data_IF_333915091854
#
_entry.id   IF_333915091854
#
_cell.length_a   1.000
_cell.length_b   1.000
_cell.length_c   1.000
_cell.angle_alpha   90.00
_cell.angle_beta   90.00
_cell.angle_gamma   90.00
#
_symmetry.space_group_name_H-M   'P 1'
#
loop_
_entity.id
_entity.type
_entity.pdbx_description
1 polymer ?
#
# COMPACT_ATOMS: atom_id res chain seq x y z
N UNK A 1 -5.75 18.92 9.88
CA UNK A 1 -5.22 18.12 8.79
C UNK A 1 -3.58 17.89 8.85
N UNK A 2 -2.80 18.33 9.06
CA UNK A 2 -1.33 18.43 9.28
C UNK A 2 -1.62 17.96 11.22
N UNK A 3 -2.17 17.75 11.82
CA UNK A 3 -1.95 17.10 12.93
C UNK A 3 -2.53 16.00 12.92
N UNK A 4 -3.48 15.35 12.06
CA UNK A 4 -3.51 14.00 12.13
C UNK A 4 -2.40 13.16 11.25
N UNK A 5 -1.40 13.86 10.30
CA UNK A 5 -0.05 13.31 9.85
C UNK A 5 1.01 12.95 11.04
N UNK A 6 1.38 13.78 12.27
CA UNK A 6 2.39 13.77 12.91
C UNK A 6 1.64 12.92 14.19
N UNK A 7 0.51 12.20 14.24
CA UNK A 7 0.35 11.77 15.52
C UNK A 7 0.15 9.94 14.49
N UNK A 8 -0.28 9.21 15.92
CA UNK A 8 -0.60 7.66 15.14
C UNK A 8 -1.71 7.69 14.47
N UNK A 9 -1.34 6.68 13.37
CA UNK A 9 -2.48 6.67 12.46
C UNK A 9 -2.51 5.53 11.20
N UNK A 10 -3.20 5.46 10.48
CA UNK A 10 -3.22 4.95 9.18
C UNK A 10 -2.94 5.61 8.09
N UNK A 11 -2.68 5.36 6.82
CA UNK A 11 -2.37 5.92 5.51
C UNK A 11 -2.48 5.40 4.99
N UNK A 12 -3.20 5.44 3.49
CA UNK A 12 -2.93 5.02 1.59
C UNK A 12 -2.17 5.88 1.02
N UNK A 13 -1.75 4.88 0.29
CA UNK A 13 -0.52 5.21 -0.50
C UNK A 13 -1.11 4.78 -1.64
N UNK A 14 -1.41 5.62 -3.29
CA UNK A 14 -1.40 5.05 -4.01
C UNK A 14 -0.32 4.68 -5.13
N UNK A 15 -1.03 3.50 -5.66
CA UNK A 15 0.66 2.71 -6.35
C UNK A 15 0.22 3.40 -8.16
N UNK A 16 1.54 3.31 -8.65
CA UNK A 16 1.29 3.06 -10.04
C UNK A 16 1.68 1.37 -10.57
N UNK A 17 0.83 0.84 -11.09
CA UNK A 17 0.79 -0.86 -11.56
C UNK A 17 1.47 -0.54 -12.83
N UNK A 18 2.14 -1.67 -13.72
CA UNK A 18 1.99 -1.64 -15.03
C UNK A 18 0.76 -2.15 -15.62
N UNK A 19 0.88 -2.43 -16.68
CA UNK A 19 -0.73 -3.08 -17.12
C UNK A 19 -0.26 -4.08 -17.67
N UNK A 20 -1.06 -5.37 -17.62
CA UNK A 20 -0.66 -6.52 -17.34
C UNK A 20 0.01 -7.52 -16.55
N UNK A 21 -0.73 -8.85 -16.35
CA UNK A 21 -0.10 -9.55 -15.26
C UNK A 21 1.31 -10.19 -15.60
N UNK A 22 1.85 -10.17 -16.44
CA UNK A 22 3.14 -10.42 -17.16
C UNK A 22 4.12 -8.82 -16.58
N UNK A 23 3.77 -7.73 -16.88
CA UNK A 23 4.55 -7.13 -16.77
C UNK A 23 4.49 -6.90 -15.11
N UNK A 24 3.32 -6.87 -14.12
CA UNK A 24 3.50 -6.88 -12.63
C UNK A 24 4.20 -8.02 -12.28
N UNK A 25 3.89 -9.07 -12.71
CA UNK A 25 5.35 -10.29 -12.48
C UNK A 25 6.33 -9.94 -12.72
N UNK A 26 6.68 -9.36 -13.58
CA UNK A 26 8.14 -8.63 -13.81
C UNK A 26 8.37 -7.98 -12.83
N UNK A 27 7.95 -6.89 -12.81
CA UNK A 27 8.41 -5.72 -12.09
C UNK A 27 8.63 -6.19 -10.78
N UNK A 28 7.65 -7.22 -9.80
CA UNK A 28 7.60 -7.86 -8.56
C UNK A 28 9.16 -8.81 -8.49
N UNK A 29 9.26 -9.42 -9.48
CA UNK A 29 10.30 -10.24 -9.66
C UNK A 29 11.41 -9.68 -9.24
N UNK A 30 12.16 -8.66 -9.74
CA UNK A 30 12.80 -7.55 -10.43
C UNK A 30 12.86 -7.35 -8.15
N UNK A 31 11.87 -6.61 -7.59
CA UNK A 31 11.95 -6.09 -6.29
C UNK A 31 12.49 -6.65 -5.53
N UNK A 32 11.65 -7.48 -5.59
CA UNK A 32 11.43 -8.65 -4.49
C UNK A 32 12.21 -9.74 -4.32
N UNK A 33 12.57 -10.43 -5.76
CA UNK A 33 13.59 -11.67 -5.72
C UNK A 33 12.75 -12.69 -5.68
N UNK A 34 11.53 -12.68 -5.75
CA UNK A 34 10.18 -13.96 -5.41
C UNK A 34 9.24 -13.55 -6.09
N UNK A 35 8.68 -14.56 -6.85
CA UNK A 35 7.67 -14.44 -7.56
C UNK A 35 6.20 -14.15 -6.80
N UNK A 36 5.16 -13.27 -7.45
CA UNK A 36 3.78 -12.96 -6.63
C UNK A 36 3.22 -13.92 -7.18
N UNK A 37 2.02 -14.47 -5.70
CA UNK A 37 1.20 -15.79 -6.48
C UNK A 37 -0.02 -15.37 -7.77
N UNK A 38 0.09 -15.97 -8.28
CA UNK A 38 -0.66 -15.55 -9.40
C UNK A 38 -1.82 -15.08 -9.37
N UNK A 39 -2.81 -15.85 -8.54
CA UNK A 39 -4.13 -14.89 -8.30
C UNK A 39 -4.07 -13.41 -7.40
N UNK A 40 -2.94 -13.39 -7.15
CA UNK A 40 -3.04 -12.11 -6.35
C UNK A 40 -2.43 -10.65 -7.95
N UNK A 41 -1.38 -11.68 -8.86
CA UNK A 41 -0.89 -10.34 -9.55
C UNK A 41 -1.98 -10.34 -11.03
N UNK A 42 -3.13 -11.42 -10.85
CA UNK A 42 -4.49 -11.08 -11.31
C UNK A 42 -5.30 -10.26 -10.90
N UNK A 43 -5.64 -10.21 -9.90
CA UNK A 43 -6.57 -8.93 -8.72
C UNK A 43 -5.50 -7.83 -9.56
N UNK A 44 -4.39 -7.52 -9.02
CA UNK A 44 -4.26 -6.14 -9.30
C UNK A 44 -3.93 -6.04 -10.91
N UNK A 45 -4.00 -6.98 -11.84
CA UNK A 45 -4.15 -6.25 -13.16
C UNK A 45 -5.53 -6.20 -13.42
N UNK A 46 -6.17 -6.32 -12.77
CA UNK A 46 -7.67 -6.50 -13.11
C UNK A 46 -8.71 -4.53 -12.43
N UNK A 47 -7.65 -4.72 -11.59
CA UNK A 47 -7.94 -3.46 -10.76
C UNK A 47 -7.72 -2.11 -11.67
N UNK A 48 -8.11 -1.07 -11.35
CA UNK A 48 -7.83 0.08 -12.09
C UNK A 48 -7.11 1.36 -10.94
N UNK A 49 -7.58 0.61 -9.60
CA UNK A 49 -6.56 1.53 -8.87
C UNK A 49 -5.74 0.16 -7.65
N UNK A 50 -4.60 1.10 -7.46
CA UNK A 50 -3.86 0.06 -6.45
C UNK A 50 -3.50 0.65 -5.54
N UNK A 51 -3.58 0.44 -4.04
CA UNK A 51 -3.47 1.20 -2.71
C UNK A 51 -2.58 0.25 -1.79
N UNK A 52 -1.62 1.12 -1.43
CA UNK A 52 -0.86 0.38 0.22
C UNK A 52 -1.49 1.25 1.37
N UNK A 53 -2.11 -0.11 2.66
CA UNK A 53 -1.91 0.66 3.61
C UNK A 53 -0.98 0.57 4.31
N UNK A 54 -1.26 1.20 5.28
CA UNK A 54 -0.10 1.42 6.33
C UNK A 54 -0.72 1.86 7.70
N UNK A 55 0.66 1.53 8.66
CA UNK A 55 0.26 2.13 10.09
C UNK A 55 1.32 3.03 10.69
N UNK A 56 1.48 3.71 11.49
CA UNK A 56 2.46 4.17 11.99
C UNK A 56 2.57 4.68 13.23
N UNK A 57 3.14 5.14 14.28
CA UNK A 57 3.16 5.92 15.66
C UNK A 57 3.56 7.42 14.75
N UNK A 58 3.77 7.49 14.38
CA UNK A 58 3.76 8.99 13.55
C UNK A 58 3.84 9.01 11.95
N UNK A 59 2.79 9.17 11.20
CA UNK A 59 2.28 9.01 10.15
C UNK A 59 2.91 9.94 9.51
N UNK A 60 3.57 11.01 9.46
CA UNK A 60 3.87 12.14 8.20
C UNK A 60 5.42 11.30 8.51
N UNK A 61 6.35 11.30 9.40
CA UNK A 61 7.55 10.02 9.47
C UNK A 61 7.22 9.19 8.92
N UNK A 62 6.36 8.30 8.77
CA UNK A 62 6.46 7.24 7.66
C UNK A 62 6.45 7.31 6.43
N UNK A 63 5.13 8.38 5.93
CA UNK A 63 4.90 8.81 4.70
C UNK A 63 6.21 9.09 3.92
N UNK A 64 7.69 10.26 4.81
CA UNK A 64 7.98 10.44 4.22
C UNK A 64 9.13 9.75 3.73
N UNK A 65 9.70 8.81 4.59
CA UNK A 65 10.89 7.86 4.34
C UNK A 65 10.31 6.95 3.23
N UNK A 66 8.99 6.76 3.66
CA UNK A 66 8.44 5.58 1.89
C UNK A 66 8.74 6.82 0.94
N UNK A 67 8.42 8.06 0.79
CA UNK A 67 8.87 8.89 -0.42
C UNK A 67 9.99 9.07 -0.35
N UNK A 68 10.86 8.88 0.35
CA UNK A 68 12.72 9.45 -0.09
C UNK A 68 13.29 7.93 -0.28
N UNK A 69 12.30 6.99 0.10
CA UNK A 69 13.20 5.61 0.02
C UNK A 69 14.64 5.02 1.14
N UNK A 70 14.15 5.52 1.88
CA UNK A 70 15.41 5.80 3.52
C UNK A 70 15.36 4.32 4.12
N UNK A 71 13.97 3.71 4.43
CA UNK A 71 13.60 3.18 5.17
C UNK A 71 13.84 1.68 4.34
N UNK A 72 13.32 0.64 5.10
CA UNK A 72 12.55 -0.83 4.56
C UNK A 72 11.47 -0.21 4.45
N UNK A 73 11.06 -0.78 3.00
CA UNK A 73 9.50 -0.32 2.12
C UNK A 73 8.62 -1.81 2.41
N UNK A 74 7.65 -1.88 2.57
CA UNK A 74 7.09 -3.19 1.89
C UNK A 74 6.63 -3.29 0.71
N UNK A 75 6.67 -4.78 0.61
CA UNK A 75 7.55 -5.31 -0.84
C UNK A 75 6.12 -4.59 -1.56
N UNK A 76 4.79 -3.95 -1.78
CA UNK A 76 3.68 -3.65 -2.77
C UNK A 76 4.68 -2.16 -3.41
N UNK A 77 4.90 -1.58 -2.33
CA UNK A 77 5.62 -0.24 -2.55
C UNK A 77 6.90 0.03 -3.03
N UNK A 78 8.14 -1.34 -2.30
CA UNK A 78 8.75 -1.49 -3.42
C UNK A 78 8.97 -2.29 -4.85
N UNK A 79 7.98 -2.75 -5.29
CA UNK A 79 7.57 -2.94 -6.49
C UNK A 79 6.84 -2.27 -7.49
N UNK A 80 6.08 -1.26 -6.81
CA UNK A 80 5.86 -0.36 -7.62
C UNK A 80 5.74 0.89 -7.22
N UNK A 81 6.13 2.17 -7.77
CA UNK A 81 5.95 3.46 -7.79
C UNK A 81 5.06 4.13 -6.91
N UNK A 82 5.17 4.69 -5.90
CA UNK A 82 4.82 5.43 -5.01
C UNK A 82 3.83 6.80 -5.79
N UNK A 83 2.51 6.79 -6.05
CA UNK A 83 1.91 8.10 -6.96
C UNK A 83 1.17 9.67 -5.93
N UNK A 84 0.66 8.63 -5.00
CA UNK A 84 0.50 10.31 -4.69
C UNK A 84 -0.52 9.74 -3.24
N UNK A 85 -0.91 10.53 -2.00
CA UNK A 85 -1.44 10.19 -0.77
C UNK A 85 -2.49 9.98 -0.99
N UNK A 86 -3.13 8.85 -0.50
CA UNK A 86 -5.06 8.65 -1.03
C UNK A 86 -5.82 9.15 0.59
N UNK A 87 -5.03 9.13 1.17
CA UNK A 87 -5.78 9.75 2.43
C UNK A 87 -4.67 9.16 3.80
N UNK A 88 -5.11 9.42 4.93
CA UNK A 88 -4.46 9.73 6.26
C UNK A 88 -5.58 9.76 7.40
N UNK A 89 -5.49 8.89 8.41
CA UNK A 89 -7.02 8.92 9.11
C UNK A 89 -5.59 8.63 10.79
N UNK A 90 -6.37 9.06 11.74
CA UNK A 90 -5.93 9.37 12.94
C UNK A 90 -6.81 7.95 13.62
N UNK A 91 -5.37 7.22 14.57
CA UNK A 91 -5.79 5.98 14.98
C UNK A 91 -5.43 6.10 16.28
N UNK A 92 -5.48 5.09 17.01
CA UNK A 92 -5.41 4.69 18.62
C UNK A 92 -4.71 3.49 18.74
N UNK A 93 -4.64 2.95 19.52
CA UNK A 93 -3.63 1.94 20.56
C UNK A 93 -3.81 0.88 19.16
N UNK A 94 -4.88 0.59 18.93
CA UNK A 94 -5.30 -0.82 18.02
C UNK A 94 -4.95 -0.34 16.82
N UNK A 95 -3.91 0.12 15.95
CA UNK A 95 -3.88 0.33 14.26
C UNK A 95 -3.31 -0.99 13.64
N UNK A 96 -3.58 -2.04 14.65
CA UNK A 96 -3.16 -2.60 13.40
C UNK A 96 -4.66 -3.53 13.06
N UNK A 97 -5.44 -3.76 13.67
CA UNK A 97 -7.45 -3.63 13.52
C UNK A 97 -7.71 -2.34 12.48
N UNK A 98 -7.41 -1.30 12.90
CA UNK A 98 -7.80 -0.48 12.04
C UNK A 98 -7.28 -0.29 11.02
N UNK A 99 -6.20 -0.89 10.77
CA UNK A 99 -5.76 -0.92 9.51
C UNK A 99 -6.32 -2.03 8.51
N UNK A 100 -6.64 -3.10 9.23
CA UNK A 100 -7.10 -4.24 8.22
C UNK A 100 -8.65 -3.41 8.11
N UNK A 101 -9.50 -3.13 8.93
CA UNK A 101 -10.80 -2.54 8.61
C UNK A 101 -10.84 -1.50 7.65
N UNK A 102 -9.86 -0.68 7.31
CA UNK A 102 -9.52 0.23 6.38
C UNK A 102 -8.88 0.06 4.99
N UNK A 103 -8.37 -0.98 5.07
CA UNK A 103 -8.14 -1.44 3.57
C UNK A 103 -9.38 -2.39 2.89
N UNK A 104 -10.06 -3.14 3.90
CA UNK A 104 -11.17 -3.67 3.16
C UNK A 104 -12.43 -2.58 2.51
N UNK A 105 -12.52 -1.31 3.96
CA UNK A 105 -13.33 -0.51 3.46
C UNK A 105 -12.72 0.35 2.10
N UNK A 106 -11.64 0.32 1.60
CA UNK A 106 -10.89 1.23 0.85
C UNK A 106 -11.42 0.22 -0.75
N UNK A 107 -11.17 -1.40 -0.48
CA UNK A 107 -11.28 -2.13 -1.45
C UNK A 107 -12.83 -1.97 -2.15
N UNK A 108 -12.74 -2.64 -3.44
CA UNK A 108 -14.16 -2.67 -4.10
C UNK A 108 -13.52 -3.31 -5.09
N UNK A 109 -14.28 -3.45 -6.44
CA UNK A 109 -14.47 -3.93 -7.04
C UNK A 109 -13.29 -3.43 -8.58
N UNK A 110 -12.95 -2.11 -8.58
CA UNK A 110 -12.15 -1.58 -9.35
C UNK A 110 -11.15 -1.25 -8.40
N UNK A 111 -11.20 -1.45 -6.95
CA UNK A 111 -9.61 -1.15 -6.39
C UNK A 111 -9.18 -2.25 -5.22
N UNK A 112 -8.03 -2.45 -5.90
CA UNK A 112 -7.36 -3.40 -4.53
C UNK A 112 -6.35 -2.69 -4.02
N UNK A 113 -6.40 -3.63 -2.49
CA UNK A 113 -5.39 -2.39 -0.92
C UNK A 113 -4.76 -3.45 -0.64
N UNK A 114 -3.48 -3.54 -0.65
CA UNK A 114 -2.18 -4.17 -0.13
C UNK A 114 -2.37 -3.76 1.26
N UNK A 115 -2.12 -4.66 2.23
CA UNK A 115 -1.67 -4.20 3.90
C UNK A 115 -1.40 -5.49 4.49
N UNK A 116 -0.44 -5.40 5.42
CA UNK A 116 0.18 -6.38 5.76
C UNK A 116 0.70 -7.82 5.33
N UNK A 117 1.04 -7.76 4.20
CA UNK A 117 1.06 -9.02 3.11
C UNK A 117 -0.30 -9.35 2.70
N UNK A 118 -1.22 -9.00 3.00
CA UNK A 118 -2.32 -9.32 2.19
C UNK A 118 -2.87 -8.54 1.19
N UNK A 119 -3.69 -9.02 -0.13
CA UNK A 119 -4.22 -8.31 -0.79
C UNK A 119 -5.85 -8.26 -0.54
N UNK A 120 -6.58 -6.79 -1.05
CA UNK A 120 -7.93 -7.08 -0.49
C UNK A 120 -8.32 -6.14 -2.01
#
# INVERSE_FOLDING_TARGET
MLNTSHGPGIYALRVSVPNGVEAIQREWLDAIDAPLPDPMAEQVADADTALYVGRSGNVYDRIMDHCEAKVRRASFIRAFEIKDINGVWAADANTGVAERDRARSLSDADTVVWTDGELF
#
